data_IF_739748884868
#
_entry.id   IF_739748884868
#
_cell.length_a   1.000
_cell.length_b   1.000
_cell.length_c   1.000
_cell.angle_alpha   90.00
_cell.angle_beta   90.00
_cell.angle_gamma   90.00
#
_symmetry.space_group_name_H-M   'P 1'
#
loop_
_entity.id
_entity.type
_entity.pdbx_description
1 polymer ?
#
# COMPACT_ATOMS: atom_id res chain seq x y z
N UNK A 1 13.20 1.03 -13.41
CA UNK A 1 12.13 0.84 -14.08
C UNK A 1 10.78 0.15 -13.46
N UNK A 2 11.18 -1.34 -13.44
CA UNK A 2 10.22 -2.56 -12.96
C UNK A 2 9.70 -1.85 -12.05
N UNK A 3 10.00 -0.72 -10.57
CA UNK A 3 8.93 -0.92 -9.98
C UNK A 3 8.10 0.21 -9.91
N UNK A 4 8.26 0.97 -11.16
CA UNK A 4 7.51 1.84 -11.44
C UNK A 4 6.30 1.29 -12.09
N UNK A 5 6.73 0.24 -13.11
CA UNK A 5 5.70 -0.76 -14.18
C UNK A 5 4.88 -1.30 -13.45
N UNK A 6 5.26 -1.73 -11.83
CA UNK A 6 4.47 -2.28 -11.05
C UNK A 6 3.27 -1.72 -10.22
N UNK A 7 3.99 -0.40 -10.10
CA UNK A 7 3.29 0.56 -9.07
C UNK A 7 2.00 1.14 -10.23
N UNK A 8 2.49 1.44 -11.57
CA UNK A 8 1.53 2.01 -12.24
C UNK A 8 0.17 0.74 -12.59
N UNK A 9 0.82 -0.54 -12.81
CA UNK A 9 -0.26 -1.23 -12.68
C UNK A 9 -1.23 -1.57 -11.35
N UNK A 10 -0.63 -1.27 -10.09
CA UNK A 10 -1.57 -1.06 -9.28
C UNK A 10 -2.43 -0.20 -8.96
N UNK A 11 -1.81 0.64 -9.73
CA UNK A 11 -2.62 2.17 -9.55
C UNK A 11 -3.98 1.90 -10.47
N UNK A 12 -3.50 1.54 -11.90
CA UNK A 12 -4.32 1.34 -12.63
C UNK A 12 -5.44 0.32 -12.88
N UNK A 13 -5.14 -0.87 -12.06
CA UNK A 13 -5.61 -1.84 -11.36
C UNK A 13 -7.26 -1.31 -10.38
N UNK A 14 -6.50 -0.54 -9.59
CA UNK A 14 -7.37 0.04 -8.02
C UNK A 14 -8.29 1.43 -8.83
N UNK A 15 -7.56 1.82 -9.68
CA UNK A 15 -8.95 3.00 -10.37
C UNK A 15 -9.86 2.03 -11.16
N UNK A 16 -9.42 1.42 -12.15
CA UNK A 16 -10.31 0.12 -12.96
C UNK A 16 -11.42 -0.22 -11.63
N UNK A 17 -10.92 -0.97 -10.55
CA UNK A 17 -11.76 -1.47 -9.77
C UNK A 17 -12.86 -1.14 -8.80
N UNK A 18 -12.36 0.18 -8.10
CA UNK A 18 -13.06 1.70 -7.95
C UNK A 18 -14.25 1.76 -8.26
N UNK A 19 -13.86 2.57 -9.73
CA UNK A 19 -14.62 2.63 -10.73
C UNK A 19 -15.86 1.43 -11.16
N UNK A 20 -15.55 0.40 -11.25
CA UNK A 20 -16.59 -0.73 -11.48
C UNK A 20 -17.34 -0.95 -10.52
N UNK A 21 -17.04 -1.15 -9.28
CA UNK A 21 -17.21 -1.55 -7.96
C UNK A 21 -17.92 -0.13 -7.43
N UNK A 22 -17.97 1.05 -7.21
CA UNK A 22 -17.99 2.12 -7.26
C UNK A 22 -19.26 2.10 -6.42
N UNK A 23 -20.50 1.50 -6.75
CA UNK A 23 -22.32 1.57 -5.92
C UNK A 23 -21.92 0.51 -4.88
N UNK A 24 -21.18 -0.51 -4.77
CA UNK A 24 -20.97 -1.17 -3.83
C UNK A 24 -19.95 -0.92 -2.29
N UNK A 25 -18.92 0.04 -3.48
CA UNK A 25 -18.02 0.35 -1.96
C UNK A 25 -18.03 1.51 -1.08
N UNK A 26 -18.76 2.54 -1.96
CA UNK A 26 -19.24 3.92 -1.53
C UNK A 26 -20.13 3.99 -0.35
N UNK A 27 -21.18 3.31 -0.32
CA UNK A 27 -21.77 2.68 1.00
C UNK A 27 -21.17 2.36 1.78
N UNK A 28 -20.19 1.50 1.83
CA UNK A 28 -18.83 1.18 3.05
C UNK A 28 -17.68 1.65 3.14
N UNK A 29 -17.44 2.85 2.37
CA UNK A 29 -16.47 3.92 2.42
C UNK A 29 -15.31 3.58 3.87
N UNK A 30 -15.89 3.70 5.14
CA UNK A 30 -14.96 3.23 6.28
C UNK A 30 -14.32 2.09 6.38
N UNK A 31 -15.41 1.20 6.12
CA UNK A 31 -14.73 0.16 6.36
C UNK A 31 -13.65 -0.68 5.27
N UNK A 32 -14.16 -0.19 4.00
CA UNK A 32 -13.31 -0.31 2.75
C UNK A 32 -11.80 0.53 2.57
N UNK A 33 -11.77 1.43 3.42
CA UNK A 33 -10.82 2.88 2.99
C UNK A 33 -9.55 1.85 4.34
N UNK A 34 -10.44 1.67 5.78
CA UNK A 34 -9.54 1.23 6.62
C UNK A 34 -8.72 -0.32 6.37
N UNK A 35 -9.78 -0.77 5.61
CA UNK A 35 -9.27 -2.47 4.95
C UNK A 35 -8.29 -2.44 4.22
N UNK A 36 -8.47 -1.10 3.35
CA UNK A 36 -7.29 -1.18 2.29
C UNK A 36 -6.22 -0.62 2.80
N UNK A 37 -6.14 0.52 3.50
CA UNK A 37 -4.77 1.15 4.21
C UNK A 37 -4.06 0.10 5.41
N UNK A 38 -5.06 -0.92 6.06
CA UNK A 38 -4.47 -2.33 6.86
C UNK A 38 -3.58 -3.29 5.89
N UNK A 39 -4.41 -3.49 4.83
CA UNK A 39 -3.86 -4.42 3.85
C UNK A 39 -2.71 -3.72 3.26
N UNK A 40 -2.29 -2.40 2.62
CA UNK A 40 -1.39 -1.97 1.65
C UNK A 40 -0.17 -2.11 3.16
N UNK A 41 -0.47 -2.09 4.47
CA UNK A 41 0.63 -1.88 5.21
C UNK A 41 1.39 -3.00 5.61
N UNK A 42 0.20 -4.54 5.39
CA UNK A 42 0.23 -5.76 5.40
C UNK A 42 1.31 -6.83 4.48
N UNK A 43 0.54 -5.97 3.29
CA UNK A 43 0.94 -6.38 2.04
C UNK A 43 2.54 -5.86 1.59
N UNK A 44 2.94 -4.69 1.97
CA UNK A 44 4.17 -4.16 1.81
C UNK A 44 5.04 -5.09 2.63
N UNK A 45 5.22 -5.24 3.70
CA UNK A 45 6.35 -5.97 4.13
C UNK A 45 6.10 -7.87 4.24
N UNK A 46 4.57 -8.33 4.08
CA UNK A 46 4.78 -9.48 3.47
C UNK A 46 4.93 -10.11 1.96
N UNK A 47 4.92 -8.78 1.03
CA UNK A 47 5.27 -9.06 -0.50
C UNK A 47 6.45 -8.55 -0.37
N UNK A 48 7.23 -7.67 -0.17
CA UNK A 48 8.92 -8.15 0.14
C UNK A 48 9.38 -9.13 0.83
N UNK A 49 9.26 -9.78 1.95
CA UNK A 49 9.77 -10.59 2.56
C UNK A 49 9.39 -12.06 1.44
N UNK A 50 8.40 -11.98 0.70
CA UNK A 50 8.17 -13.22 -0.25
C UNK A 50 9.33 -13.30 -1.32
N UNK A 51 8.87 -11.98 -1.88
CA UNK A 51 9.96 -11.56 -2.87
C UNK A 51 11.56 -11.76 -2.98
N UNK A 52 11.64 -11.85 -1.52
CA UNK A 52 13.37 -11.96 -1.30
C UNK A 52 13.90 -13.87 -1.19
N UNK A 53 12.53 -14.48 -0.75
CA UNK A 53 12.82 -15.92 -0.87
C UNK A 53 12.79 -16.36 -2.34
N UNK A 54 11.93 -15.54 -3.82
CA UNK A 54 11.95 -15.85 -4.78
C UNK A 54 13.62 -15.93 -5.71
N UNK A 55 13.98 -17.45 -6.08
CA UNK A 55 15.69 -17.30 -6.82
C UNK A 55 15.32 -16.75 -7.97
N UNK A 56 15.24 -15.75 -8.11
CA UNK A 56 15.30 -14.49 -9.24
C UNK A 56 16.85 -14.14 -9.86
N UNK A 57 17.49 -14.13 -10.95
CA UNK A 57 18.34 -14.27 -11.38
C UNK A 57 18.52 -13.64 -12.43
N UNK A 58 18.58 -12.04 -12.54
CA UNK A 58 18.23 -10.77 -13.20
C UNK A 58 19.40 -11.54 -14.64
N UNK A 59 20.62 -11.90 -14.53
CA UNK A 59 21.46 -12.05 -15.29
C UNK A 59 21.30 -13.41 -16.45
N UNK A 60 20.61 -14.42 -16.09
CA UNK A 60 19.88 -16.15 -16.49
C UNK A 60 18.69 -15.58 -16.84
N UNK A 61 18.23 -14.42 -17.23
CA UNK A 61 16.51 -14.18 -17.68
C UNK A 61 16.62 -14.65 -19.16
N UNK A 62 17.91 -14.40 -19.76
CA UNK A 62 17.64 -14.77 -21.08
C UNK A 62 18.09 -16.72 -22.00
N UNK A 63 18.72 -17.11 -20.38
CA UNK A 63 19.20 -18.35 -20.83
C UNK A 63 18.49 -19.48 -20.00
N UNK A 64 18.03 -19.26 -18.88
CA UNK A 64 16.88 -19.78 -18.33
C UNK A 64 15.48 -19.69 -18.37
N UNK A 65 14.62 -20.72 -19.27
CA UNK A 65 13.01 -20.32 -19.54
C UNK A 65 12.40 -19.75 -17.83
N UNK A 66 12.50 -20.58 -16.68
CA UNK A 66 12.10 -20.33 -15.39
C UNK A 66 12.20 -19.14 -15.14
N UNK A 67 13.25 -18.36 -15.45
CA UNK A 67 13.19 -16.85 -14.98
C UNK A 67 11.75 -15.71 -15.38
N UNK A 68 11.32 -16.16 -16.70
CA UNK A 68 10.03 -15.10 -16.96
C UNK A 68 9.25 -14.99 -15.96
N UNK A 69 9.14 -16.30 -15.41
CA UNK A 69 8.22 -17.22 -14.45
C UNK A 69 8.38 -16.16 -13.00
N UNK A 70 9.62 -16.81 -12.82
CA UNK A 70 9.86 -15.95 -11.11
C UNK A 70 9.93 -14.32 -11.34
N UNK A 71 10.47 -14.31 -12.55
CA UNK A 71 10.06 -12.43 -12.31
C UNK A 71 8.48 -12.28 -12.20
N UNK A 72 7.41 -12.87 -13.01
CA UNK A 72 6.18 -12.49 -13.25
C UNK A 72 5.61 -12.88 -11.57
N UNK A 73 6.13 -13.35 -10.96
CA UNK A 73 5.92 -13.61 -9.22
C UNK A 73 6.39 -13.14 -8.89
N UNK A 74 7.39 -12.66 -8.87
CA UNK A 74 8.03 -11.31 -7.90
C UNK A 74 7.07 -9.80 -7.97
N UNK A 75 6.54 -9.49 -9.74
CA UNK A 75 5.63 -8.93 -10.20
C UNK A 75 4.05 -8.96 -9.64
N UNK A 76 3.82 -10.02 -9.41
CA UNK A 76 2.39 -10.51 -8.36
C UNK A 76 2.63 -10.26 -6.78
N UNK A 77 3.75 -10.23 -6.33
CA UNK A 77 4.19 -10.49 -5.09
C UNK A 77 4.13 -8.82 -4.56
N UNK A 78 4.05 -8.00 -5.80
CA UNK A 78 4.93 -6.06 -5.59
C UNK A 78 3.73 -5.73 -6.01
N UNK A 79 2.80 -6.00 -6.53
CA UNK A 79 1.49 -5.47 -6.67
C UNK A 79 0.74 -4.92 -5.90
N UNK A 80 0.49 -5.60 -5.06
CA UNK A 80 -0.54 -5.77 -3.89
C UNK A 80 -0.82 -4.56 -3.23
N UNK A 81 0.35 -3.86 -2.45
CA UNK A 81 0.19 -2.66 -1.88
C UNK A 81 0.37 -1.16 -2.72
N UNK A 82 0.81 -1.13 -3.64
CA UNK A 82 0.10 -0.03 -4.83
C UNK A 82 -1.41 -0.20 -4.96
N UNK A 83 -1.96 -1.31 -5.15
CA UNK A 83 -3.19 -1.17 -5.42
C UNK A 83 -4.53 -1.16 -4.64
N UNK A 84 -3.35 -1.58 -2.89
CA UNK A 84 -4.67 -1.10 -1.84
C UNK A 84 -4.59 0.21 -1.45
N UNK A 85 -3.42 0.90 -1.50
CA UNK A 85 -3.05 2.69 -1.18
C UNK A 85 -3.78 3.45 -2.51
N UNK A 86 -3.64 2.83 -3.61
CA UNK A 86 -4.68 3.55 -4.61
C UNK A 86 -5.77 3.22 -4.77
N UNK A 87 -6.45 2.22 -4.07
CA UNK A 87 -7.94 2.05 -3.48
C UNK A 87 -8.48 2.66 -2.71
N UNK A 88 -7.59 3.02 -1.64
CA UNK A 88 -7.55 4.36 -0.55
C UNK A 88 -8.03 5.55 -1.32
N UNK A 89 -6.98 5.66 -2.24
CA UNK A 89 -6.95 7.09 -2.68
C UNK A 89 -8.13 7.13 -3.96
N UNK A 90 -8.20 6.48 -4.54
CA UNK A 90 -9.80 6.63 -5.39
C UNK A 90 -11.06 6.67 -5.24
N UNK A 91 -11.00 5.74 -3.43
CA UNK A 91 -12.04 5.66 -3.06
C UNK A 91 -12.58 7.34 -2.21
N UNK A 92 -11.47 7.78 -1.50
CA UNK A 92 -11.42 9.16 -1.29
C UNK A 92 -11.80 10.09 -2.02
N UNK A 93 -11.37 10.41 -3.63
CA UNK A 93 -11.74 11.13 -3.96
C UNK A 93 -13.17 10.78 -5.03
N UNK A 94 -13.66 9.58 -4.90
CA UNK A 94 -14.93 9.34 -5.25
C UNK A 94 -15.70 9.37 -4.73
N UNK A 95 -15.77 9.84 -3.23
CA UNK A 95 -16.84 10.44 -2.35
C UNK A 95 -16.52 11.84 -1.81
N UNK A 96 -15.47 12.36 -1.90
CA UNK A 96 -15.36 13.87 -1.57
C UNK A 96 -14.82 14.71 -2.96
N UNK A 97 -15.85 14.38 -3.62
CA UNK A 97 -15.52 14.95 -5.11
C UNK A 97 -15.58 16.39 -4.89
N UNK A 98 -16.58 16.88 -3.98
CA UNK A 98 -16.79 18.34 -4.36
C UNK A 98 -15.17 19.25 -3.46
N UNK A 99 -14.58 17.96 -3.01
CA UNK A 99 -13.29 18.23 -1.94
C UNK A 99 -11.74 18.44 -2.64
N UNK A 100 -12.20 17.65 -3.91
CA UNK A 100 -10.83 17.27 -4.45
C UNK A 100 -9.55 18.10 -4.42
N UNK A 101 -9.97 19.63 -4.60
CA UNK A 101 -8.45 20.25 -4.43
C UNK A 101 -7.68 20.12 -3.10
N UNK A 102 -8.43 20.14 -1.79
CA UNK A 102 -8.44 20.27 -0.84
C UNK A 102 -7.22 18.39 -0.46
N UNK A 103 -8.19 17.70 -0.74
CA UNK A 103 -7.62 16.18 -0.59
C UNK A 103 -6.31 15.85 -1.84
N UNK A 104 -6.50 16.36 -2.91
CA UNK A 104 -5.38 16.67 -3.74
C UNK A 104 -4.08 17.40 -3.02
N UNK A 105 -4.41 18.54 -2.62
CA UNK A 105 -3.26 19.21 -1.83
C UNK A 105 -2.94 18.36 -0.34
N UNK A 106 -3.30 17.91 0.21
CA UNK A 106 -3.00 17.01 1.44
C UNK A 106 -2.12 15.60 0.66
N UNK A 107 -3.19 14.80 -0.25
CA UNK A 107 -1.99 13.79 -0.82
C UNK A 107 -0.68 14.36 -1.31
N UNK A 108 -0.58 15.37 -2.21
CA UNK A 108 1.10 15.89 -2.97
C UNK A 108 1.81 16.69 -1.75
N UNK A 109 1.19 16.91 -0.10
CA UNK A 109 2.07 17.15 0.94
C UNK A 109 2.88 16.08 1.48
N UNK A 110 1.85 15.35 1.30
CA UNK A 110 1.77 13.90 2.31
C UNK A 110 3.20 13.15 0.80
N UNK A 111 2.86 13.48 0.02
CA UNK A 111 4.13 12.54 -0.91
C UNK A 111 5.18 13.22 -0.78
N UNK A 112 5.14 14.78 -0.69
CA UNK A 112 6.57 15.16 -0.75
C UNK A 112 7.14 15.55 0.53
N UNK A 113 6.69 15.01 1.84
CA UNK A 113 7.08 14.76 3.07
C UNK A 113 7.37 13.12 3.23
N UNK A 114 6.73 12.32 2.22
CA UNK A 114 7.31 10.91 2.42
C UNK A 114 8.57 10.88 1.77
N UNK A 115 8.67 11.66 0.53
CA UNK A 115 10.06 11.56 -0.45
C UNK A 115 11.24 12.29 0.65
N UNK A 116 10.89 13.02 1.37
CA UNK A 116 12.10 13.12 2.06
C UNK A 116 12.08 12.57 3.53
N UNK A 117 11.30 12.18 3.83
CA UNK A 117 11.65 10.77 4.62
C UNK A 117 11.92 9.96 4.78
N UNK A 118 11.57 9.28 3.45
CA UNK A 118 12.07 7.99 2.77
C UNK A 118 13.92 8.55 2.67
N UNK A 119 13.94 9.10 2.09
CA UNK A 119 15.43 9.70 2.37
C UNK A 119 16.32 9.63 3.15
N UNK A 120 15.70 10.30 3.71
CA UNK A 120 16.49 10.60 5.41
C UNK A 120 16.00 9.32 6.32
N UNK A 121 15.42 8.07 5.96
CA UNK A 121 15.16 7.23 6.67
C UNK A 121 16.33 5.91 6.24
N UNK A 122 16.24 5.90 4.92
CA UNK A 122 17.64 4.97 4.19
C UNK A 122 19.16 5.69 4.82
N UNK A 123 19.54 6.93 5.36
CA UNK A 123 20.63 7.26 5.38
C UNK A 123 20.54 6.48 7.33
N UNK A 124 19.71 6.73 7.73
CA UNK A 124 19.46 6.24 9.41
C UNK A 124 19.23 4.57 9.65
N UNK A 125 18.47 4.09 8.63
CA UNK A 125 17.85 3.06 8.73
C UNK A 125 17.84 2.07 7.80
N UNK A 126 18.33 0.63 7.83
CA UNK A 126 18.30 -0.47 7.08
C UNK A 126 17.58 -0.57 5.95
N UNK A 127 17.25 -0.69 4.68
CA UNK A 127 16.21 -1.02 3.64
C UNK A 127 15.29 -1.72 4.55
N UNK A 128 15.25 -2.73 5.03
CA UNK A 128 14.23 -3.45 5.72
C UNK A 128 13.53 -2.75 6.46
N UNK A 129 14.34 -1.96 7.21
CA UNK A 129 13.51 -1.46 8.75
C UNK A 129 13.06 -0.21 7.93
N UNK A 130 13.48 0.76 6.94
CA UNK A 130 12.43 1.71 6.20
C UNK A 130 11.38 1.12 5.60
N UNK A 131 11.02 -0.35 5.21
CA UNK A 131 10.12 -0.70 4.52
C UNK A 131 8.91 -0.94 5.88
N UNK A 132 9.83 -2.04 6.91
CA UNK A 132 8.79 -2.29 8.29
C UNK A 132 8.27 -0.74 8.80
N UNK A 133 8.75 0.62 9.03
CA UNK A 133 8.04 1.66 9.16
C UNK A 133 6.71 2.29 8.51
N UNK A 134 7.42 1.73 7.10
CA UNK A 134 6.10 2.20 5.93
C UNK A 134 5.12 1.36 6.32
N UNK A 135 5.44 0.19 6.41
CA UNK A 135 3.96 -0.79 6.77
C UNK A 135 3.09 -0.60 8.05
N UNK A 136 4.01 -0.38 9.24
CA UNK A 136 3.57 0.51 10.24
C UNK A 136 3.05 1.56 10.39
N UNK A 137 3.58 2.76 9.17
CA UNK A 137 3.11 3.91 8.77
C UNK A 137 1.11 3.57 8.59
N UNK A 138 1.14 2.41 7.31
CA UNK A 138 -0.05 2.10 7.07
C UNK A 138 -1.12 1.59 7.83
N UNK A 139 -0.58 1.02 8.36
CA UNK A 139 -1.45 -0.13 9.92
C UNK A 139 -1.91 1.35 10.98
N UNK A 140 -1.38 2.18 11.48
CA UNK A 140 -1.45 3.48 11.92
C UNK A 140 -2.75 4.25 11.43
N UNK A 141 -2.31 4.66 9.85
CA UNK A 141 -3.20 5.06 8.80
C UNK A 141 -4.77 4.35 9.47
N UNK A 142 -4.77 2.98 9.34
CA UNK A 142 -5.98 2.08 9.33
C UNK A 142 -6.08 2.47 10.95
N UNK A 143 -5.88 2.15 11.59
CA UNK A 143 -6.00 2.69 13.34
C UNK A 143 -7.17 3.52 13.54
N UNK A 144 -6.57 4.57 12.82
CA UNK A 144 -6.75 6.18 12.87
C UNK A 144 -8.15 5.92 11.98
N UNK A 145 -8.27 5.65 10.77
CA UNK A 145 -8.99 5.98 9.72
C UNK A 145 -10.42 4.53 10.68
N UNK A 146 -10.50 3.75 11.36
CA UNK A 146 -10.94 3.45 12.13
C UNK A 146 -11.74 3.60 13.21
N UNK A 147 -11.02 4.18 13.69
CA UNK A 147 -11.12 5.10 15.14
C UNK A 147 -11.99 6.28 14.37
N UNK A 148 -12.33 7.20 13.35
CA UNK A 148 -12.87 8.29 13.24
C UNK A 148 -13.92 7.45 12.09
N UNK A 149 -14.17 7.02 11.54
CA UNK A 149 -15.71 6.46 10.84
C UNK A 149 -15.70 5.51 11.71
N UNK A 150 -16.59 4.98 12.96
CA UNK A 150 -16.68 4.12 13.46
C UNK A 150 -16.86 2.63 12.87
N UNK A 151 -15.96 2.55 12.16
CA UNK A 151 -16.27 1.15 11.13
C UNK A 151 -15.55 -0.50 12.05
N UNK A 152 -15.73 -0.45 13.46
CA UNK A 152 -15.76 -1.59 13.84
C UNK A 152 -15.47 -1.45 15.87
N UNK A 153 -15.50 -1.99 15.92
CA UNK A 153 -15.43 -2.24 17.60
C UNK A 153 -13.55 -1.76 17.81
N UNK A 154 -13.17 -0.79 18.78
CA UNK A 154 -12.31 0.09 19.26
C UNK A 154 -11.17 -0.85 19.51
N UNK A 155 -10.94 -2.06 19.92
CA UNK A 155 -10.39 -2.64 20.40
C UNK A 155 -9.51 -3.42 18.76
N UNK A 156 -10.41 -3.13 17.61
CA UNK A 156 -9.26 -3.54 16.04
C UNK A 156 -8.18 -2.43 16.13
N UNK A 157 -8.55 -1.15 16.52
CA UNK A 157 -7.72 0.05 16.22
C UNK A 157 -6.63 -0.41 17.17
N UNK A 158 -7.09 -0.66 18.71
CA UNK A 158 -6.03 -0.83 19.54
C UNK A 158 -4.85 -2.25 18.84
N UNK A 159 -5.51 -3.44 17.60
CA UNK A 159 -4.96 -4.66 17.71
C UNK A 159 -4.07 -3.85 16.62
N UNK A 160 -4.28 -2.83 15.87
CA UNK A 160 -3.57 -2.47 14.25
C UNK A 160 -3.05 -1.51 14.70
N UNK A 161 -2.78 -0.69 15.81
CA UNK A 161 -1.71 0.31 16.60
C UNK A 161 -0.47 -1.00 16.99
N UNK A 162 -1.21 -1.98 17.91
CA UNK A 162 0.16 -3.19 18.40
C UNK A 162 0.77 -3.60 17.26
N UNK A 163 0.21 -4.29 16.30
CA UNK A 163 0.67 -5.01 15.21
C UNK A 163 1.70 -4.09 14.29
N UNK A 164 1.72 -2.44 14.52
CA UNK A 164 2.23 -1.47 14.05
C UNK A 164 3.53 -1.16 14.79
N UNK A 165 3.16 -1.50 16.15
CA UNK A 165 4.31 -1.42 17.17
C UNK A 165 5.47 -2.72 17.09
N UNK A 166 4.44 -3.70 16.68
CA UNK A 166 5.44 -4.99 16.37
C UNK A 166 6.01 -5.76 15.54
N UNK A 167 5.80 -4.72 14.19
CA UNK A 167 6.83 -5.00 13.51
C UNK A 167 8.40 -5.03 13.47
N UNK A 168 8.82 -5.49 14.26
CA UNK A 168 10.21 -5.14 14.06
C UNK A 168 11.34 -5.42 13.00
#
# INVERSE_FOLDING_TARGET
YMLISVALLGYGAAGTFVTLARRALLPRFGAVFTASAALFGISAVAGFALAQRVPFSPLELLWDPRQPLLLLLVYLLLVPPFFFVATALCLTFARFGDQVHRIYSFDALGAGLGSIGILAALFLLRPSDALRLMGALGLAAAALASWQTGSGPRWRAGALLAAAILLP
#
